data_IF_499282698345
#
_entry.id   IF_499282698345
#
_cell.length_a   1.000
_cell.length_b   1.000
_cell.length_c   1.000
_cell.angle_alpha   90.00
_cell.angle_beta   90.00
_cell.angle_gamma   90.00
#
_symmetry.space_group_name_H-M   'P 1'
#
loop_
_entity.id
_entity.type
_entity.pdbx_description
1 polymer ?
#
# COMPACT_ATOMS: atom_id res chain seq x y z
N UNK A 1 28.24 52.21 58.00
CA UNK A 1 27.16 51.25 57.81
C UNK A 1 26.94 51.14 56.69
N UNK A 2 27.01 50.14 55.92
CA UNK A 2 26.12 50.05 54.42
C UNK A 2 25.47 48.43 54.94
N UNK A 3 24.73 48.44 55.13
CA UNK A 3 24.17 47.22 54.70
C UNK A 3 23.56 46.92 52.98
N UNK A 4 23.82 45.97 52.69
CA UNK A 4 23.97 45.87 51.16
C UNK A 4 22.81 44.88 51.26
N UNK A 5 21.65 45.60 50.89
CA UNK A 5 20.48 45.23 50.52
C UNK A 5 20.47 43.65 48.98
N UNK A 6 20.36 42.70 49.57
CA UNK A 6 20.09 41.34 48.85
C UNK A 6 18.65 41.20 48.63
N UNK A 7 18.47 41.62 47.14
CA UNK A 7 17.23 41.50 46.55
C UNK A 7 17.17 39.73 46.01
N UNK A 8 16.66 38.95 46.76
CA UNK A 8 16.23 37.71 46.36
C UNK A 8 15.19 37.96 44.91
N UNK A 9 15.42 37.24 44.09
CA UNK A 9 14.32 37.42 43.24
C UNK A 9 13.50 36.10 43.24
N UNK A 10 12.54 36.49 43.97
CA UNK A 10 11.14 35.83 44.30
C UNK A 10 10.39 35.22 43.39
N UNK A 11 11.00 34.71 41.99
CA UNK A 11 10.28 34.43 40.89
C UNK A 11 9.83 32.70 41.13
N UNK A 12 9.34 32.42 42.38
CA UNK A 12 8.89 31.10 42.79
C UNK A 12 7.61 31.43 42.50
N UNK A 13 6.39 31.79 41.52
CA UNK A 13 5.55 31.47 41.85
C UNK A 13 4.73 29.73 41.76
N UNK A 14 3.88 30.24 42.42
CA UNK A 14 3.64 29.27 43.88
C UNK A 14 3.60 27.26 43.21
N UNK A 15 4.51 26.78 43.36
CA UNK A 15 5.13 25.64 43.07
C UNK A 15 3.59 24.67 43.65
N UNK A 16 2.73 23.88 42.75
CA UNK A 16 1.62 23.06 43.31
C UNK A 16 2.11 21.94 44.51
N UNK A 17 1.05 22.09 45.37
CA UNK A 17 1.63 21.15 46.61
C UNK A 17 1.86 19.73 46.44
N UNK A 18 3.15 19.26 46.76
CA UNK A 18 3.67 18.46 46.48
C UNK A 18 4.95 18.36 45.48
N UNK A 19 5.41 19.17 44.81
CA UNK A 19 6.86 19.28 44.34
C UNK A 19 7.86 20.30 44.80
N UNK A 20 8.59 19.48 45.00
CA UNK A 20 10.06 20.36 45.38
C UNK A 20 10.19 21.44 44.37
N UNK A 21 11.10 22.49 44.81
CA UNK A 21 12.00 23.23 43.64
C UNK A 21 12.75 22.50 42.53
N UNK A 22 13.40 21.37 42.97
CA UNK A 22 14.26 20.65 41.89
C UNK A 22 13.71 20.23 40.63
N UNK A 23 12.48 19.58 41.41
CA UNK A 23 11.67 18.83 40.02
C UNK A 23 10.28 19.79 39.10
N UNK A 24 10.28 20.90 39.92
CA UNK A 24 9.54 21.55 38.99
C UNK A 24 9.23 21.90 37.41
N UNK A 25 10.30 21.57 36.75
CA UNK A 25 10.51 21.44 35.76
C UNK A 25 10.36 19.81 34.97
N UNK A 26 10.32 19.09 36.08
CA UNK A 26 10.18 17.70 35.29
C UNK A 26 8.97 17.64 34.18
N UNK A 27 7.96 17.53 34.96
CA UNK A 27 6.99 17.84 34.54
C UNK A 27 6.72 17.89 33.12
N UNK A 28 7.69 19.33 32.53
CA UNK A 28 7.41 19.96 31.03
C UNK A 28 8.56 19.16 30.53
N UNK A 29 8.91 18.59 31.33
CA UNK A 29 10.41 17.88 29.93
C UNK A 29 9.93 16.62 29.51
N UNK A 30 9.25 15.81 30.93
CA UNK A 30 8.43 14.88 30.72
C UNK A 30 7.16 14.64 29.78
N UNK A 31 6.35 15.53 29.46
CA UNK A 31 5.52 15.77 28.41
C UNK A 31 6.11 16.53 26.97
N UNK A 32 7.24 16.83 27.46
CA UNK A 32 8.24 17.35 25.66
C UNK A 32 8.41 16.34 25.32
N UNK A 33 8.99 15.01 25.86
CA UNK A 33 9.92 13.87 25.78
C UNK A 33 8.76 12.81 25.33
N UNK A 34 7.33 13.18 25.68
CA UNK A 34 6.29 11.99 25.78
C UNK A 34 5.61 12.36 24.16
N UNK A 35 6.00 13.69 24.18
CA UNK A 35 5.21 13.97 22.49
C UNK A 35 6.10 14.01 21.85
N UNK A 36 7.36 14.00 21.51
CA UNK A 36 8.37 13.58 20.19
C UNK A 36 8.09 12.08 20.53
N UNK A 37 8.24 11.19 21.57
CA UNK A 37 8.18 9.49 21.27
C UNK A 37 6.79 9.49 20.36
N UNK A 38 5.52 9.81 20.90
CA UNK A 38 4.35 10.06 20.23
C UNK A 38 4.26 10.32 18.88
N UNK A 39 4.98 11.37 18.44
CA UNK A 39 5.06 12.13 17.05
C UNK A 39 6.36 10.77 16.03
N UNK A 40 7.00 10.48 16.81
CA UNK A 40 8.43 9.42 16.28
C UNK A 40 7.19 8.07 15.98
N UNK A 41 6.10 7.19 17.07
CA UNK A 41 5.42 6.37 16.72
C UNK A 41 4.43 6.30 15.19
N UNK A 42 3.95 7.88 15.47
CA UNK A 42 2.89 7.82 14.47
C UNK A 42 3.58 8.40 12.90
N UNK A 43 5.10 9.00 12.65
CA UNK A 43 5.45 8.75 11.53
C UNK A 43 5.79 7.47 11.58
N UNK A 44 6.39 6.63 12.48
CA UNK A 44 6.40 5.40 11.98
C UNK A 44 5.95 4.65 11.22
N UNK A 45 4.87 4.36 12.06
CA UNK A 45 3.50 3.91 11.62
C UNK A 45 2.80 4.16 10.31
N UNK A 46 2.39 5.84 9.85
CA UNK A 46 2.18 6.27 8.79
C UNK A 46 2.54 6.23 7.84
N UNK A 47 4.42 6.31 7.68
CA UNK A 47 4.97 6.13 6.36
C UNK A 47 5.30 4.59 6.23
N UNK A 48 5.14 3.80 7.31
CA UNK A 48 5.39 2.28 6.74
C UNK A 48 4.30 1.48 5.81
N UNK A 49 2.91 2.01 5.50
CA UNK A 49 2.32 1.43 4.51
C UNK A 49 2.39 2.64 2.97
N UNK A 50 2.69 3.45 3.14
CA UNK A 50 3.17 4.25 1.71
C UNK A 50 4.42 4.06 1.41
N UNK A 51 5.09 3.81 2.20
CA UNK A 51 6.54 3.53 1.92
C UNK A 51 6.67 1.61 1.16
N UNK A 52 5.98 0.76 1.31
CA UNK A 52 6.07 -0.77 1.51
C UNK A 52 4.88 -0.40 -0.24
N UNK A 53 3.82 0.35 -0.13
CA UNK A 53 3.47 0.44 -1.38
C UNK A 53 3.83 1.13 -2.11
N UNK A 54 4.77 1.99 -1.91
CA UNK A 54 5.82 2.58 -3.38
C UNK A 54 6.80 0.82 -3.38
N UNK A 55 7.07 0.54 -2.73
CA UNK A 55 8.03 -0.35 -3.01
C UNK A 55 7.88 -1.55 -3.61
N UNK A 56 6.80 -1.84 -3.11
CA UNK A 56 5.51 -3.22 -4.06
C UNK A 56 4.99 -2.95 -4.86
N UNK A 57 5.14 -1.50 -5.26
CA UNK A 57 3.98 -1.18 -6.09
C UNK A 57 2.49 -0.33 -5.83
N UNK A 58 2.57 0.26 -6.40
CA UNK A 58 1.32 1.45 -6.20
C UNK A 58 -0.23 0.80 -6.69
N UNK A 59 -1.18 0.94 -6.04
CA UNK A 59 -1.96 -0.47 -7.43
C UNK A 59 -2.89 1.32 -7.72
N UNK A 60 -2.03 1.03 -9.12
CA UNK A 60 -3.01 2.35 -9.88
C UNK A 60 -4.20 1.43 -10.92
N UNK A 61 -4.34 0.22 -10.91
CA UNK A 61 -4.83 -0.39 -11.22
C UNK A 61 -6.13 -1.09 -10.82
N UNK A 62 -7.54 -1.25 -10.89
CA UNK A 62 -8.39 -1.24 -10.31
C UNK A 62 -8.56 -2.84 -9.85
N UNK A 63 -9.32 -3.17 -9.06
CA UNK A 63 -9.50 -4.54 -9.13
C UNK A 63 -9.68 -5.46 -10.34
N UNK A 64 -10.62 -4.94 -11.00
CA UNK A 64 -11.75 -5.85 -12.35
C UNK A 64 -10.30 -5.71 -13.07
N UNK A 65 -9.32 -4.93 -13.86
CA UNK A 65 -8.41 -4.62 -14.76
C UNK A 65 -7.19 -5.75 -14.12
N UNK A 66 -6.87 -6.05 -12.38
CA UNK A 66 -5.62 -6.37 -11.83
C UNK A 66 -6.46 -8.22 -12.18
N UNK A 67 -7.40 -8.30 -12.35
CA UNK A 67 -8.13 -9.12 -12.67
C UNK A 67 -8.35 -10.23 -13.52
N UNK A 68 -8.51 -8.69 -14.92
CA UNK A 68 -8.42 -9.58 -16.39
C UNK A 68 -7.01 -9.54 -16.68
N UNK A 69 -6.08 -8.84 -15.97
CA UNK A 69 -4.50 -8.96 -16.67
C UNK A 69 -3.94 -10.00 -16.17
N UNK A 70 -4.21 -10.29 -14.40
CA UNK A 70 -4.13 -11.74 -14.40
C UNK A 70 -4.11 -13.58 -14.92
N UNK A 71 -5.65 -13.15 -15.34
CA UNK A 71 -6.38 -13.93 -16.57
C UNK A 71 -5.61 -13.88 -17.80
N UNK A 72 -5.40 -12.91 -18.52
CA UNK A 72 -4.48 -12.76 -19.52
C UNK A 72 -3.41 -13.77 -19.23
N UNK A 73 -2.77 -13.39 -18.46
CA UNK A 73 -1.34 -14.35 -17.98
C UNK A 73 -1.38 -15.93 -17.72
N UNK A 74 -2.08 -15.82 -16.67
CA UNK A 74 -2.86 -17.35 -16.52
C UNK A 74 -2.95 -18.56 -17.76
N UNK A 75 -4.34 -17.61 -18.76
CA UNK A 75 -4.40 -18.71 -19.80
C UNK A 75 -3.84 -18.15 -21.29
N UNK A 76 -2.18 -17.41 -21.14
CA UNK A 76 -1.78 -16.95 -22.52
C UNK A 76 -2.66 -16.43 -23.39
N UNK A 77 -3.85 -15.74 -22.91
CA UNK A 77 -4.96 -15.26 -23.88
C UNK A 77 -5.03 -13.88 -23.75
N UNK A 78 -4.42 -12.72 -24.37
CA UNK A 78 -4.39 -11.42 -24.34
C UNK A 78 -6.33 -10.92 -24.74
N UNK A 79 -7.42 -11.91 -25.06
CA UNK A 79 -8.98 -11.77 -25.26
C UNK A 79 -9.64 -11.78 -23.73
N UNK A 80 -9.12 -12.51 -22.75
CA UNK A 80 -10.03 -12.68 -21.76
C UNK A 80 -9.86 -11.41 -21.02
N UNK A 81 -11.22 -11.24 -20.45
CA UNK A 81 -11.64 -10.05 -19.40
C UNK A 81 -12.79 -10.72 -18.46
N UNK A 82 -12.21 -10.15 -17.27
CA UNK A 82 -12.70 -10.41 -15.82
C UNK A 82 -14.12 -10.12 -16.19
N UNK A 83 -15.69 -10.75 -15.53
CA UNK A 83 -16.93 -10.01 -15.49
C UNK A 83 -17.14 -9.67 -14.46
N UNK A 84 -16.87 -8.42 -13.64
CA UNK A 84 -18.39 -8.14 -12.68
C UNK A 84 -18.68 -7.19 -13.02
N UNK A 85 -19.70 -7.65 -11.53
CA UNK A 85 -19.77 -8.68 -10.67
C UNK A 85 -19.85 -10.24 -11.47
N UNK A 86 -19.22 -11.12 -10.30
CA UNK A 86 -19.20 -12.50 -10.24
C UNK A 86 -20.74 -13.10 -11.10
N UNK A 87 -21.56 -13.56 -12.24
CA UNK A 87 -21.97 -14.51 -12.45
C UNK A 87 -23.00 -15.30 -11.43
N UNK A 88 -24.20 -14.71 -10.46
CA UNK A 88 -24.55 -15.75 -10.09
C UNK A 88 -24.98 -17.19 -10.03
N UNK A 89 -25.15 -17.72 -11.25
CA UNK A 89 -25.43 -18.84 -11.84
C UNK A 89 -23.83 -19.63 -11.49
N UNK A 90 -22.68 -19.12 -11.41
CA UNK A 90 -21.74 -19.60 -11.05
C UNK A 90 -21.24 -20.59 -10.22
N UNK A 91 -20.39 -21.50 -10.34
CA UNK A 91 -20.16 -21.95 -9.06
C UNK A 91 -20.06 -21.38 -7.54
N UNK A 92 -20.49 -21.67 -6.37
CA UNK A 92 -21.03 -23.39 -6.56
C UNK A 92 -22.46 -23.38 -7.04
N UNK A 93 -23.50 -22.57 -7.27
CA UNK A 93 -24.41 -22.82 -8.21
C UNK A 93 -24.82 -23.29 -9.22
N UNK A 94 -23.92 -24.58 -9.24
CA UNK A 94 -24.14 -25.16 -10.48
C UNK A 94 -23.94 -24.39 -12.16
N UNK A 95 -23.12 -23.48 -12.49
CA UNK A 95 -22.92 -22.92 -13.73
C UNK A 95 -21.62 -23.27 -13.94
N UNK A 96 -20.91 -22.67 -15.00
CA UNK A 96 -19.52 -22.67 -15.62
C UNK A 96 -18.40 -22.20 -14.77
N UNK A 97 -16.96 -22.41 -14.30
CA UNK A 97 -16.94 -21.72 -13.83
C UNK A 97 -15.84 -20.77 -14.34
N UNK A 98 -15.21 -19.67 -13.61
CA UNK A 98 -14.20 -18.80 -14.22
C UNK A 98 -13.58 -19.38 -15.46
N UNK A 99 -13.26 -19.02 -16.78
CA UNK A 99 -12.69 -19.02 -17.91
C UNK A 99 -12.98 -20.87 -18.26
N UNK A 100 -13.96 -21.42 -17.81
CA UNK A 100 -14.40 -22.62 -18.53
C UNK A 100 -14.45 -23.14 -19.57
N UNK A 101 -13.56 -23.96 -20.06
CA UNK A 101 -13.24 -24.29 -21.41
C UNK A 101 -12.30 -23.59 -22.20
N UNK A 102 -11.21 -23.18 -21.35
CA UNK A 102 -10.36 -22.32 -21.88
C UNK A 102 -9.01 -23.25 -21.76
N UNK A 103 -8.77 -23.72 -23.35
CA UNK A 103 -7.35 -24.51 -23.39
C UNK A 103 -5.92 -23.97 -23.85
N UNK A 104 -5.77 -22.51 -23.88
CA UNK A 104 -4.54 -21.45 -24.42
C UNK A 104 -3.87 -21.76 -23.16
N UNK A 105 -4.19 -21.85 -21.62
CA UNK A 105 -2.88 -22.27 -20.60
C UNK A 105 -2.02 -23.08 -20.92
N UNK A 106 -0.79 -22.96 -20.83
CA UNK A 106 0.48 -23.52 -21.09
C UNK A 106 1.05 -23.95 -19.86
N UNK A 107 0.49 -24.23 -18.62
CA UNK A 107 0.88 -24.97 -17.52
C UNK A 107 0.96 -26.10 -17.52
N UNK A 108 1.78 -26.85 -17.35
CA UNK A 108 1.36 -28.37 -16.66
C UNK A 108 0.75 -29.04 -15.52
N UNK A 109 -0.34 -29.71 -16.46
CA UNK A 109 -0.96 -30.32 -15.49
C UNK A 109 -0.88 -31.54 -14.36
N UNK A 110 -1.04 -31.63 -13.54
CA UNK A 110 -1.24 -33.23 -12.68
C UNK A 110 -1.15 -32.92 -11.51
N UNK A 111 -0.57 -33.75 -10.90
CA UNK A 111 -0.43 -33.78 -8.92
C UNK A 111 -0.05 -32.11 -8.28
N UNK A 112 0.92 -31.87 -8.87
CA UNK A 112 1.93 -30.80 -8.32
C UNK A 112 1.78 -30.16 -10.15
N UNK A 113 0.79 -28.91 -10.42
CA UNK A 113 0.87 -28.06 -11.40
C UNK A 113 1.53 -27.34 -11.40
N UNK A 114 2.63 -27.42 -12.74
CA UNK A 114 3.71 -26.48 -12.31
C UNK A 114 3.10 -25.22 -13.63
N UNK A 115 3.18 -23.77 -13.22
CA UNK A 115 3.45 -22.65 -13.40
C UNK A 115 4.29 -22.27 -14.67
N UNK A 116 3.73 -22.25 -15.96
CA UNK A 116 4.92 -21.76 -17.03
C UNK A 116 4.93 -20.56 -17.19
N UNK A 117 4.32 -19.79 -16.86
CA UNK A 117 4.11 -18.24 -16.60
C UNK A 117 5.41 -18.16 -15.11
N UNK A 118 6.32 -17.23 -16.20
CA UNK A 118 7.23 -16.08 -15.19
C UNK A 118 6.63 -15.78 -14.32
N UNK A 119 7.07 -15.92 -13.17
CA UNK A 119 6.69 -14.67 -11.46
C UNK A 119 6.26 -13.51 -11.81
N UNK A 120 5.14 -13.10 -11.94
CA UNK A 120 4.99 -11.64 -12.26
C UNK A 120 5.00 -10.54 -11.41
N UNK A 121 5.61 -9.50 -10.78
CA UNK A 121 5.44 -8.89 -9.92
C UNK A 121 4.60 -7.79 -10.36
N UNK A 122 3.39 -7.04 -8.91
CA UNK A 122 2.54 -5.74 -9.38
C UNK A 122 3.04 -4.84 -10.14
N UNK A 123 4.12 -4.43 -10.40
CA UNK A 123 5.15 -3.64 -11.21
C UNK A 123 5.19 -3.64 -12.42
N UNK A 124 5.13 -5.51 -12.76
CA UNK A 124 4.81 -5.71 -14.09
C UNK A 124 4.05 -5.77 -14.19
N UNK A 125 2.83 -6.43 -13.45
CA UNK A 125 1.58 -6.36 -14.63
C UNK A 125 0.89 -4.82 -14.67
N UNK A 126 1.27 -3.59 -14.13
CA UNK A 126 0.89 -2.45 -14.46
C UNK A 126 1.58 -2.10 -15.67
N UNK A 127 2.98 -2.68 -15.93
CA UNK A 127 3.64 -2.07 -16.77
C UNK A 127 3.19 -2.84 -18.42
N UNK A 128 2.97 -4.53 -18.41
CA UNK A 128 2.16 -4.80 -19.49
C UNK A 128 0.90 -4.37 -19.53
N UNK A 129 -0.07 -3.87 -18.95
CA UNK A 129 -1.27 -3.52 -19.14
C UNK A 129 -0.97 -2.21 -19.73
N UNK A 130 0.04 -0.83 -19.45
CA UNK A 130 -0.11 -0.07 -19.62
C UNK A 130 0.57 -0.11 -21.46
N UNK A 131 1.77 -1.07 -21.86
CA UNK A 131 2.25 -1.31 -23.03
C UNK A 131 1.06 -1.45 -24.05
N UNK A 132 0.24 -2.83 -23.60
CA UNK A 132 -1.17 -2.74 -24.60
C UNK A 132 -1.91 -1.91 -24.61
N UNK A 133 -2.66 -1.06 -23.46
CA UNK A 133 -2.93 0.62 -23.70
C UNK A 133 -2.03 1.40 -25.30
N UNK A 134 -0.92 1.52 -24.73
CA UNK A 134 -0.43 2.25 -25.30
C UNK A 134 -0.30 1.47 -27.44
N UNK A 135 -0.08 0.21 -27.40
CA UNK A 135 -0.61 -0.68 -28.70
C UNK A 135 -1.92 -0.16 -29.19
N UNK A 136 -3.48 -0.70 -28.62
CA UNK A 136 -4.42 -0.39 -29.00
C UNK A 136 -4.47 0.56 -29.07
N UNK A 137 -4.18 2.08 -28.78
CA UNK A 137 -4.30 3.38 -28.86
C UNK A 137 -3.83 4.46 -29.83
N UNK A 138 -2.02 3.89 -30.61
CA UNK A 138 -1.75 3.77 -31.41
C UNK A 138 -2.22 3.39 -32.58
N UNK A 139 -3.42 2.32 -32.64
CA UNK A 139 -3.68 2.34 -34.07
C UNK A 139 -2.84 1.78 -35.17
N UNK A 140 -4.00 0.88 -36.16
CA UNK A 140 -3.12 0.25 -36.87
C UNK A 140 -2.48 0.95 -37.68
N UNK A 141 -0.95 1.70 -37.92
CA UNK A 141 -0.66 2.11 -39.16
C UNK A 141 -1.10 1.81 -40.37
N UNK A 142 -2.37 2.28 -41.18
CA UNK A 142 -2.39 2.52 -42.68
C UNK A 142 -1.05 2.15 -42.91
N UNK A 143 -1.17 0.93 -44.07
CA UNK A 143 -0.33 1.04 -45.01
C UNK A 143 -0.45 1.68 -46.01
N UNK A 144 0.48 2.59 -46.50
CA UNK A 144 0.75 3.47 -47.63
C UNK A 144 0.87 2.74 -48.87
N UNK A 145 -0.60 2.58 -49.52
CA UNK A 145 -0.35 2.33 -50.77
C UNK A 145 0.32 3.06 -52.07
#
# INVERSE_FOLDING_TARGET
>A
MSDSMVTTNDSAGSLPLGTTSTWARMHKWLKRGLYVCLFGLVIEGSLTVPTMAVWYGWPTLSLTEICSELMKVRFSNDALECQQPYPLGGPPFGGASEAAGQRTARDDWGIQPKPRYERIGFRELVRIHQERIAHHSAGPATPRH
#
